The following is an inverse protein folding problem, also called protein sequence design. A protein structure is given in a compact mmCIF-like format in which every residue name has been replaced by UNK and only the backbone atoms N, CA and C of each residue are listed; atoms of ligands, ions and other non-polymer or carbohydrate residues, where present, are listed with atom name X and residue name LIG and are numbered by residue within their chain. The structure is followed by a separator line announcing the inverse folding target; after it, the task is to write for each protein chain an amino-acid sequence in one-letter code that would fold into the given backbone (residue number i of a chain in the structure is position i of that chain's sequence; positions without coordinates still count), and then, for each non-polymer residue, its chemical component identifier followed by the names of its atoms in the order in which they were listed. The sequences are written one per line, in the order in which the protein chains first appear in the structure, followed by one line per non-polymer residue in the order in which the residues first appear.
data_IF_734008911122
#
_entry.id   IF_734008911122
#
_cell.length_a   1.000
_cell.length_b   1.000
_cell.length_c   1.000
_cell.angle_alpha   90.00
_cell.angle_beta   90.00
_cell.angle_gamma   90.00
#
_symmetry.space_group_name_H-M   'P 1'
#
loop_
_entity.id
_entity.type
_entity.pdbx_description
1 polymer ?
#
# COMPACT_ATOMS: atom_id res chain seq x y z
N UNK A 1 -24.56 -79.79 -5.67
CA UNK A 1 -25.59 -79.35 -6.22
C UNK A 1 -26.02 -78.03 -5.43
N UNK A 2 -25.92 -76.83 -6.53
CA UNK A 2 -26.81 -75.51 -6.29
C UNK A 2 -25.35 -74.86 -6.85
N UNK A 3 -26.70 -73.86 -7.93
CA UNK A 3 -26.29 -72.71 -9.08
C UNK A 3 -25.90 -71.44 -8.52
N UNK A 4 -24.48 -71.03 -9.00
CA UNK A 4 -24.46 -69.26 -8.83
C UNK A 4 -24.77 -68.54 -10.03
N UNK A 5 -25.76 -68.03 -10.15
CA UNK A 5 -26.28 -67.81 -11.38
C UNK A 5 -25.22 -65.71 -12.12
N UNK A 6 -24.84 -65.83 -13.37
CA UNK A 6 -24.25 -64.85 -13.66
C UNK A 6 -25.05 -63.34 -13.30
N UNK A 7 -24.51 -62.45 -13.17
CA UNK A 7 -25.30 -61.12 -12.84
C UNK A 7 -24.96 -60.36 -14.18
N UNK A 8 -25.00 -59.57 -14.88
CA UNK A 8 -24.99 -58.85 -16.04
C UNK A 8 -24.41 -57.40 -15.42
N UNK A 9 -23.41 -56.86 -16.59
CA UNK A 9 -22.54 -55.80 -16.14
C UNK A 9 -23.59 -54.75 -16.91
N UNK A 10 -24.04 -53.43 -15.76
CA UNK A 10 -24.61 -52.46 -16.42
C UNK A 10 -23.63 -51.23 -17.21
N UNK A 11 -23.67 -51.01 -18.03
CA UNK A 11 -22.88 -49.98 -18.98
C UNK A 11 -22.87 -48.58 -18.19
N UNK A 12 -22.08 -47.93 -17.30
CA UNK A 12 -21.94 -46.75 -16.67
C UNK A 12 -21.82 -45.51 -18.13
N UNK A 13 -22.80 -44.88 -17.79
CA UNK A 13 -23.21 -44.06 -18.86
C UNK A 13 -22.19 -43.16 -18.43
N UNK A 14 -20.79 -42.36 -19.11
CA UNK A 14 -20.19 -40.99 -18.85
C UNK A 14 -21.15 -40.26 -19.12
N UNK A 15 -21.03 -39.53 -18.23
CA UNK A 15 -21.64 -37.82 -17.95
C UNK A 15 -20.35 -37.14 -18.14
N UNK A 16 -20.30 -36.62 -19.55
CA UNK A 16 -19.15 -35.92 -19.81
C UNK A 16 -19.11 -34.20 -19.26
N UNK A 17 -18.16 -34.22 -18.45
CA UNK A 17 -18.53 -32.46 -17.35
C UNK A 17 -17.85 -32.24 -18.85
N UNK A 18 -18.82 -31.22 -19.17
CA UNK A 18 -18.43 -29.69 -19.81
C UNK A 18 -17.94 -28.77 -18.61
N UNK A 19 -16.30 -28.78 -18.77
CA UNK A 19 -15.90 -27.51 -17.85
C UNK A 19 -16.62 -25.90 -18.59
N UNK A 20 -17.84 -25.67 -17.92
CA UNK A 20 -18.20 -24.65 -17.67
C UNK A 20 -17.38 -23.65 -16.86
N UNK A 21 -16.29 -23.20 -17.48
CA UNK A 21 -15.18 -22.08 -17.19
C UNK A 21 -16.42 -21.18 -16.97
N UNK A 22 -16.88 -20.85 -15.79
CA UNK A 22 -17.43 -19.37 -15.02
C UNK A 22 -15.88 -18.88 -14.95
N UNK A 23 -15.68 -17.29 -16.26
CA UNK A 23 -14.91 -16.18 -15.76
C UNK A 23 -15.43 -16.04 -15.09
N UNK A 24 -14.68 -16.37 -13.82
CA UNK A 24 -15.07 -15.19 -12.27
C UNK A 24 -13.75 -14.40 -12.46
N UNK A 25 -14.72 -13.03 -13.10
CA UNK A 25 -14.39 -11.61 -12.73
C UNK A 25 -13.92 -11.41 -11.85
N UNK A 26 -13.17 -11.54 -10.88
CA UNK A 26 -12.62 -11.36 -9.93
C UNK A 26 -11.30 -10.23 -9.74
N UNK A 27 -11.88 -8.58 -10.37
CA UNK A 27 -10.84 -7.71 -10.17
C UNK A 27 -10.40 -7.58 -8.11
N UNK A 28 -8.97 -8.32 -8.19
CA UNK A 28 -8.54 -8.53 -6.86
C UNK A 28 -7.87 -6.90 -6.23
N UNK A 29 -8.16 -6.17 -5.82
CA UNK A 29 -8.01 -4.98 -5.20
C UNK A 29 -6.54 -5.37 -4.36
N UNK A 30 -5.55 -5.92 -4.71
CA UNK A 30 -4.03 -6.55 -4.20
C UNK A 30 -3.12 -5.35 -3.49
N UNK A 31 -3.12 -4.12 -3.93
CA UNK A 31 -1.95 -2.84 -3.57
C UNK A 31 -2.10 -3.07 -2.07
N UNK A 32 -3.69 -2.55 -1.60
CA UNK A 32 -3.70 -2.68 -0.34
C UNK A 32 -3.32 -3.33 1.17
N UNK A 33 -3.75 -4.80 0.49
CA UNK A 33 -3.25 -5.98 1.70
C UNK A 33 -1.74 -5.88 1.65
N UNK A 34 -0.99 -6.16 0.73
CA UNK A 34 0.31 -6.51 0.51
C UNK A 34 1.29 -5.70 1.09
N UNK A 35 0.76 -4.30 1.05
CA UNK A 35 1.88 -3.09 1.75
C UNK A 35 1.57 -2.86 3.32
N UNK A 36 0.27 -3.46 3.64
CA UNK A 36 0.19 -3.56 4.85
C UNK A 36 0.69 -4.37 5.74
N UNK A 37 0.89 -6.00 4.94
CA UNK A 37 1.57 -6.93 5.67
C UNK A 37 2.83 -6.82 5.65
N UNK A 38 3.66 -6.16 4.54
CA UNK A 38 4.87 -5.28 4.70
C UNK A 38 5.18 -4.83 5.52
N UNK A 39 4.09 -3.55 5.88
CA UNK A 39 4.28 -2.75 7.73
C UNK A 39 4.79 -3.40 8.26
N UNK A 40 3.76 -4.58 8.69
CA UNK A 40 3.68 -5.61 10.08
C UNK A 40 5.18 -6.63 9.86
N UNK A 41 5.22 -7.03 9.25
CA UNK A 41 6.70 -8.03 9.07
C UNK A 41 7.58 -6.58 9.24
N UNK A 42 7.88 -6.00 8.72
CA UNK A 42 9.10 -4.44 8.73
C UNK A 42 9.14 -4.05 10.32
N UNK A 43 8.11 -3.44 10.75
CA UNK A 43 7.76 -3.36 12.13
C UNK A 43 7.98 -4.46 13.19
N UNK A 44 7.46 -5.51 12.87
CA UNK A 44 8.07 -6.48 14.07
C UNK A 44 8.98 -7.40 14.50
N UNK A 45 9.74 -7.40 13.05
CA UNK A 45 11.23 -7.17 13.16
C UNK A 45 11.81 -6.31 13.90
N UNK A 46 11.63 -5.10 13.20
CA UNK A 46 12.23 -3.72 14.10
C UNK A 46 12.17 -4.06 16.03
N UNK A 47 11.11 -4.44 16.01
CA UNK A 47 10.85 -4.96 17.18
C UNK A 47 11.63 -5.82 17.64
N UNK A 48 12.62 -6.84 17.14
CA UNK A 48 13.64 -8.34 17.33
C UNK A 48 12.54 -9.39 17.07
N UNK A 49 11.61 -9.20 16.73
CA UNK A 49 10.00 -10.32 16.67
C UNK A 49 10.81 -11.16 15.57
N UNK A 50 10.80 -12.15 15.30
CA UNK A 50 11.47 -12.72 13.87
C UNK A 50 10.39 -13.96 14.24
N UNK A 51 10.24 -14.88 13.16
CA UNK A 51 9.77 -15.85 12.62
C UNK A 51 10.61 -16.15 11.55
N UNK A 52 10.14 -18.10 11.19
CA UNK A 52 10.73 -18.59 10.10
C UNK A 52 10.24 -17.75 8.78
N UNK A 53 10.93 -17.43 7.75
CA UNK A 53 10.80 -17.00 6.39
C UNK A 53 10.18 -15.88 6.28
N UNK A 54 10.24 -14.70 7.57
CA UNK A 54 9.83 -13.31 7.74
C UNK A 54 10.34 -12.73 6.41
N UNK A 55 11.77 -12.59 7.07
CA UNK A 55 12.89 -12.01 5.71
C UNK A 55 12.55 -12.81 3.90
N UNK A 56 12.27 -13.69 3.60
CA UNK A 56 12.16 -13.76 2.42
C UNK A 56 10.63 -13.47 1.99
N UNK A 57 9.95 -13.48 2.82
CA UNK A 57 8.34 -12.26 2.84
C UNK A 57 8.45 -11.15 2.11
N UNK A 58 9.52 -10.50 3.70
CA UNK A 58 9.86 -9.43 3.23
C UNK A 58 10.37 -8.92 2.01
N UNK A 59 11.08 -9.72 1.16
CA UNK A 59 11.86 -9.80 0.06
C UNK A 59 10.94 -9.96 -1.06
N UNK A 60 10.29 -11.41 -0.78
CA UNK A 60 8.95 -11.60 -2.24
C UNK A 60 8.76 -10.19 -2.04
N UNK A 61 7.67 -9.63 -0.85
CA UNK A 61 7.09 -8.35 -1.77
C UNK A 61 7.85 -7.10 -2.11
N UNK A 62 8.74 -6.81 -1.43
CA UNK A 62 9.81 -6.09 -1.96
C UNK A 62 9.71 -5.91 -3.49
N UNK A 63 10.10 -7.51 -4.18
CA UNK A 63 10.55 -7.48 -5.56
C UNK A 63 9.23 -7.03 -5.93
N UNK A 64 8.08 -8.00 -5.75
CA UNK A 64 6.60 -7.22 -6.27
C UNK A 64 6.42 -6.15 -6.78
N UNK A 65 6.67 -4.86 -5.42
CA UNK A 65 6.52 -3.48 -5.50
C UNK A 65 7.27 -3.39 -6.44
N UNK A 66 8.84 -3.73 -6.37
CA UNK A 66 10.22 -3.42 -7.77
C UNK A 66 9.45 -3.36 -8.99
N UNK A 67 8.64 -4.66 -9.33
CA UNK A 67 8.32 -5.44 -10.09
C UNK A 67 7.39 -4.14 -11.21
N UNK A 68 6.26 -3.95 -10.09
CA UNK A 68 5.25 -2.85 -10.04
C UNK A 68 5.32 -1.44 -10.18
N UNK A 69 6.37 -1.21 -9.76
CA UNK A 69 6.87 0.47 -10.04
C UNK A 69 6.94 1.40 -11.34
N UNK A 70 6.47 2.34 -11.76
CA UNK A 70 6.13 2.84 -12.36
C UNK A 70 6.73 4.67 -12.17
N UNK A 71 7.45 5.25 -13.76
CA UNK A 71 8.00 6.31 -13.39
C UNK A 71 7.01 7.24 -14.41
N UNK A 72 7.05 8.35 -14.10
CA UNK A 72 6.23 9.57 -14.46
C UNK A 72 7.50 10.06 -15.28
N UNK A 73 6.70 10.57 -16.79
CA UNK A 73 7.54 11.16 -18.17
C UNK A 73 9.36 12.61 -17.37
N UNK A 74 8.76 12.78 -15.80
CA UNK A 74 9.22 13.36 -15.32
C UNK A 74 10.83 12.71 -14.01
N UNK A 75 10.39 11.44 -14.01
CA UNK A 75 11.20 10.46 -13.06
C UNK A 75 10.20 9.92 -12.07
N UNK A 76 9.11 10.72 -11.35
CA UNK A 76 8.53 10.25 -10.39
C UNK A 76 8.01 9.21 -10.67
N UNK A 77 8.33 7.99 -9.07
CA UNK A 77 8.04 6.67 -8.42
C UNK A 77 6.78 7.17 -8.21
N UNK A 78 5.68 6.02 -8.92
CA UNK A 78 4.62 5.73 -8.82
C UNK A 78 4.15 3.88 -9.09
N UNK A 79 3.02 4.15 -8.42
CA UNK A 79 2.33 2.31 -8.08
C UNK A 79 1.35 2.32 -8.94
N UNK A 80 0.24 1.46 -9.21
CA UNK A 80 -0.80 1.19 -9.52
C UNK A 80 -1.35 0.90 -8.41
N UNK A 81 -2.99 1.65 -8.33
CA UNK A 81 -3.86 1.31 -7.17
C UNK A 81 -4.16 -0.12 -6.82
N UNK A 82 -4.21 -0.48 -8.14
CA UNK A 82 -4.50 -2.53 -8.63
C UNK A 82 -3.81 -3.06 -9.45
N UNK A 83 -3.26 -3.92 -9.25
CA UNK A 83 -2.92 -4.91 -10.81
C UNK A 83 -3.81 -5.68 -10.56
N UNK A 84 -4.34 -5.42 -12.35
CA UNK A 84 -5.27 -6.42 -12.81
C UNK A 84 -4.72 -7.65 -13.60
N UNK A 85 -5.70 -8.28 -13.89
CA UNK A 85 -4.96 -9.65 -14.59
C UNK A 85 -4.89 -9.55 -15.68
N UNK A 86 -5.27 -8.35 -16.47
CA UNK A 86 -4.75 -7.54 -18.07
C UNK A 86 -3.31 -6.81 -17.60
N UNK A 87 -3.17 -6.59 -16.25
CA UNK A 87 -1.63 -5.86 -16.74
C UNK A 87 -0.58 -7.38 -16.05
N UNK A 88 -1.21 -7.83 -15.69
CA UNK A 88 -0.36 -9.59 -15.03
C UNK A 88 -0.07 -10.18 -16.60
N UNK A 89 -1.22 -10.14 -17.07
CA UNK A 89 -0.73 -11.35 -18.65
C UNK A 89 -0.02 -10.12 -19.46
N UNK A 90 0.36 -8.90 -19.70
CA UNK A 90 1.10 -8.01 -19.98
C UNK A 90 2.37 -7.86 -19.44
N UNK A 91 2.41 -8.11 -18.16
CA UNK A 91 3.99 -8.06 -17.38
C UNK A 91 4.11 -6.68 -17.46
N UNK A 92 3.13 -5.20 -17.57
CA UNK A 92 3.40 -4.06 -17.28
C UNK A 92 1.88 -3.52 -17.03
N UNK A 93 1.59 -1.89 -16.56
CA UNK A 93 0.53 -1.64 -16.05
C UNK A 93 0.01 -0.93 -17.47
N UNK A 94 -1.34 -1.74 -17.93
CA UNK A 94 -2.31 -1.06 -18.46
C UNK A 94 -3.79 -0.02 -18.33
N UNK A 95 -3.91 -1.07 -16.83
CA UNK A 95 -5.16 -0.31 -16.63
C UNK A 95 -5.16 0.48 -16.06
N UNK A 96 -4.28 1.56 -15.46
CA UNK A 96 -3.89 3.26 -15.41
C UNK A 96 -2.75 3.48 -15.68
N UNK A 97 -3.11 5.21 -16.41
CA UNK A 97 -2.21 5.90 -17.30
C UNK A 97 -1.31 6.76 -16.36
N UNK A 98 -1.38 6.97 -15.09
CA UNK A 98 -0.04 7.78 -14.21
C UNK A 98 -0.75 7.53 -12.66
N UNK A 99 0.09 8.33 -11.81
CA UNK A 99 -0.18 8.27 -10.45
C UNK A 99 -1.43 8.84 -10.34
N UNK A 100 -1.98 8.32 -9.07
CA UNK A 100 -3.33 9.14 -8.52
C UNK A 100 -3.53 9.71 -6.99
N UNK A 101 -4.00 10.07 -6.36
CA UNK A 101 -3.79 11.18 -5.56
C UNK A 101 -2.63 10.50 -4.38
N UNK A 102 -1.66 11.39 -3.83
CA UNK A 102 -0.75 11.12 -3.04
C UNK A 102 -1.53 10.56 -1.42
N UNK A 103 -2.56 9.46 -1.05
CA UNK A 103 -3.18 9.16 -0.01
C UNK A 103 -2.20 8.28 0.86
N UNK A 104 -2.05 8.42 2.05
CA UNK A 104 -1.41 7.14 2.77
C UNK A 104 -2.00 6.26 2.65
N UNK A 105 -3.15 5.64 2.35
CA UNK A 105 -3.90 4.40 2.60
C UNK A 105 -3.92 3.47 0.80
N UNK A 106 -3.25 4.75 -0.03
CA UNK A 106 -3.14 3.99 -1.37
C UNK A 106 -1.64 4.46 -2.59
N UNK A 107 -1.40 5.29 -1.76
CA UNK A 107 -0.52 6.49 -2.96
C UNK A 107 0.92 6.46 -2.59
N UNK A 108 2.20 6.75 -3.11
CA UNK A 108 3.04 6.99 -2.78
C UNK A 108 3.50 7.34 -1.35
N UNK A 109 3.08 8.25 -0.51
CA UNK A 109 3.44 8.56 1.12
C UNK A 109 2.99 7.13 1.59
N UNK A 110 1.73 6.24 1.63
CA UNK A 110 1.58 4.76 1.96
C UNK A 110 3.08 3.78 2.25
N UNK A 111 3.03 3.74 0.42
CA UNK A 111 4.01 3.02 -0.30
C UNK A 111 5.70 3.23 -0.47
N UNK A 112 6.08 4.60 0.16
CA UNK A 112 7.24 4.83 -0.10
C UNK A 112 7.88 4.68 1.69
N UNK A 113 6.75 4.86 2.68
CA UNK A 113 7.09 4.32 4.40
C UNK A 113 7.17 3.29 4.48
N UNK A 114 6.13 2.34 3.47
CA UNK A 114 6.22 0.90 3.86
C UNK A 114 8.08 0.57 3.10
N UNK A 115 8.07 0.92 2.02
CA UNK A 115 9.52 0.73 1.65
C UNK A 115 10.48 1.18 2.54
N UNK A 116 10.40 2.42 3.32
CA UNK A 116 11.51 2.32 4.27
C UNK A 116 11.71 1.74 5.32
N UNK A 117 10.75 1.49 6.07
CA UNK A 117 10.14 0.56 7.10
C UNK A 117 11.22 -1.13 6.94
N UNK A 118 10.86 -1.49 5.26
CA UNK A 118 11.55 -2.67 5.17
C UNK A 118 12.98 -2.80 4.75
N UNK A 119 13.70 -0.91 4.60
CA UNK A 119 14.56 -0.75 4.62
C UNK A 119 15.50 -0.62 5.48
N UNK A 120 15.25 -0.46 6.46
CA UNK A 120 15.53 -0.28 8.00
C UNK A 120 15.75 -1.78 8.54
N UNK A 121 14.32 -2.85 8.12
CA UNK A 121 14.28 -3.84 8.88
C UNK A 121 15.46 -4.99 8.33
N UNK A 122 16.03 -4.97 7.09
CA UNK A 122 16.97 -5.23 6.29
C UNK A 122 18.65 -4.88 6.86
N UNK A 123 18.52 -3.42 6.48
CA UNK A 123 19.57 -3.07 6.90
C UNK A 123 20.36 -2.41 5.71
N UNK A 124 19.27 -2.20 4.76
CA UNK A 124 19.35 -1.77 3.36
C UNK A 124 19.37 -0.67 3.55
N UNK A 125 20.50 0.57 3.24
CA UNK A 125 20.11 1.59 2.88
C UNK A 125 19.87 2.23 1.68
N UNK A 126 19.98 1.24 0.65
CA UNK A 126 19.62 1.88 -0.75
C UNK A 126 18.37 1.65 -0.77
N UNK A 127 17.33 0.95 -0.62
CA UNK A 127 15.95 0.92 -0.36
C UNK A 127 15.38 2.13 0.52
N UNK A 128 16.12 2.58 1.71
CA UNK A 128 16.04 3.57 2.34
C UNK A 128 16.13 5.10 1.50
N UNK A 129 17.16 5.32 0.99
CA UNK A 129 16.98 6.21 -0.15
C UNK A 129 16.35 6.42 -0.57
N UNK A 130 15.96 5.31 -1.65
CA UNK A 130 14.85 5.27 -2.75
C UNK A 130 13.61 5.26 -2.50
N UNK A 131 13.13 5.25 -1.16
CA UNK A 131 11.91 5.31 -0.23
C UNK A 131 11.75 6.72 -0.05
N UNK A 132 12.90 7.34 0.38
CA UNK A 132 12.87 8.65 0.55
C UNK A 132 12.85 9.77 -0.50
N UNK A 133 13.48 9.33 -1.60
CA UNK A 133 13.38 10.09 -2.90
C UNK A 133 11.99 9.94 -3.58
N UNK A 134 11.19 8.19 -3.51
CA UNK A 134 9.94 8.50 -4.09
C UNK A 134 9.28 9.49 -3.39
N UNK A 135 9.24 9.76 -1.58
CA UNK A 135 8.34 10.56 -1.16
C UNK A 135 9.17 11.85 -1.26
N UNK A 136 9.99 11.94 -1.51
CA UNK A 136 10.15 13.41 -1.61
C UNK A 136 9.60 14.29 -3.12
N UNK A 137 9.89 13.58 -4.09
CA UNK A 137 9.49 13.70 -5.44
C UNK A 137 8.01 13.86 -5.56
N UNK A 138 7.20 12.95 -4.58
CA UNK A 138 6.01 13.11 -5.10
C UNK A 138 5.52 14.33 -3.53
N UNK A 139 6.00 14.95 -2.51
CA UNK A 139 6.02 15.86 -1.76
C UNK A 139 6.25 16.82 -2.82
N UNK A 140 7.13 17.46 -3.38
CA UNK A 140 7.56 18.10 -3.93
C UNK A 140 7.01 18.65 -5.58
N UNK A 141 5.90 17.67 -6.40
CA UNK A 141 5.16 17.79 -6.99
C UNK A 141 3.71 18.37 -6.92
N UNK A 142 3.22 19.66 -7.00
CA UNK A 142 2.14 20.23 -6.84
C UNK A 142 1.11 19.98 -7.79
N UNK A 143 1.09 19.28 -8.88
CA UNK A 143 0.26 18.54 -9.34
C UNK A 143 -0.50 17.46 -8.49
N UNK A 144 0.13 16.54 -7.83
CA UNK A 144 -0.24 15.51 -7.00
C UNK A 144 -0.65 16.25 -5.90
N UNK A 145 -0.09 16.97 -5.07
CA UNK A 145 -0.39 18.02 -3.99
C UNK A 145 -2.20 18.31 -4.43
N UNK A 146 -2.25 18.75 -5.65
CA UNK A 146 -3.23 19.29 -5.72
C UNK A 146 -5.00 18.55 -5.61
N UNK A 147 -4.60 17.18 -5.49
CA UNK A 147 -5.47 15.71 -5.87
C UNK A 147 -5.72 15.61 -4.54
N UNK A 148 -5.06 16.35 -2.51
CA UNK A 148 -5.23 15.97 -1.59
C UNK A 148 -6.65 16.81 -1.64
N UNK A 149 -7.91 16.64 -1.59
CA UNK A 149 -9.32 18.08 -1.64
C UNK A 149 -9.44 17.63 0.09
N UNK A 150 -8.87 17.17 0.77
CA UNK A 150 -9.58 17.01 2.05
C UNK A 150 -8.37 17.09 3.39
N UNK A 151 -8.62 17.15 4.45
CA UNK A 151 -7.78 17.16 5.59
C UNK A 151 -7.64 15.95 6.51
N UNK A 152 -8.36 14.80 5.93
CA UNK A 152 -8.12 13.60 6.78
C UNK A 152 -6.92 12.57 6.60
N UNK A 153 -6.88 11.87 8.02
CA UNK A 153 -5.50 10.73 7.90
C UNK A 153 -5.65 9.51 6.85
N UNK A 154 -6.95 9.42 6.25
CA UNK A 154 -6.84 8.14 5.09
C UNK A 154 -6.17 8.42 3.96
N UNK A 155 -6.92 9.69 3.75
CA UNK A 155 -6.41 9.90 1.95
C UNK A 155 -6.39 11.45 1.90
N UNK A 156 -6.42 12.44 2.84
CA UNK A 156 -6.37 13.70 2.50
C UNK A 156 -4.87 14.37 3.15
N UNK A 157 -4.33 15.09 3.44
CA UNK A 157 -3.59 15.96 4.00
C UNK A 157 -3.08 15.85 5.03
N UNK A 158 -3.67 15.20 6.13
CA UNK A 158 -2.92 14.86 7.13
C UNK A 158 -2.16 13.19 7.34
N UNK A 159 -2.91 12.35 6.72
CA UNK A 159 -2.62 11.26 6.13
C UNK A 159 -1.28 11.41 5.20
N UNK A 160 -0.91 12.75 4.85
CA UNK A 160 0.60 13.08 4.05
C UNK A 160 1.33 13.30 4.93
N UNK A 161 0.64 14.11 5.92
CA UNK A 161 2.07 15.06 6.87
C UNK A 161 2.43 13.93 7.99
N UNK A 162 1.46 13.25 8.86
CA UNK A 162 1.64 11.94 9.13
C UNK A 162 3.10 11.39 9.14
N UNK A 163 2.54 10.86 7.50
CA UNK A 163 3.53 9.82 7.09
C UNK A 163 4.79 10.74 6.86
N UNK A 164 5.06 12.09 6.12
CA UNK A 164 5.76 12.62 6.09
C UNK A 164 7.07 12.78 7.44
N UNK A 165 6.07 13.00 8.58
CA UNK A 165 6.91 12.97 9.91
C UNK A 165 7.38 11.85 10.03
N UNK A 166 7.80 10.23 10.03
CA UNK A 166 7.99 9.31 10.35
C UNK A 166 8.88 9.04 9.46
N UNK A 167 9.01 9.53 8.22
CA UNK A 167 9.23 8.97 7.03
C UNK A 167 11.08 9.98 7.32
N UNK A 168 10.88 11.23 7.69
CA UNK A 168 11.71 12.41 8.22
C UNK A 168 12.42 11.64 9.56
N UNK A 169 11.82 11.21 10.55
CA UNK A 169 12.34 10.90 11.46
C UNK A 169 13.19 9.75 11.34
N UNK A 170 13.36 9.05 10.28
CA UNK A 170 14.35 8.30 9.97
C UNK A 170 15.11 8.22 8.74
N UNK A 171 14.79 9.15 8.02
CA UNK A 171 15.63 9.92 6.84
C UNK A 171 17.08 9.88 7.12
N UNK A 172 17.49 9.43 6.18
CA UNK A 172 19.25 8.74 5.64
C UNK A 172 19.87 10.93 5.75
N UNK A 173 19.00 11.17 5.55
CA UNK A 173 19.07 12.93 5.63
C UNK A 173 18.07 13.90 5.42
N UNK A 174 18.13 15.33 6.42
CA UNK A 174 17.15 16.01 7.11
C UNK A 174 16.01 15.91 5.71
N UNK A 175 14.84 15.83 6.49
CA UNK A 175 13.34 16.51 4.94
C UNK A 175 13.13 17.17 5.35
N UNK A 176 12.90 18.04 4.48
CA UNK A 176 11.92 19.36 4.62
C UNK A 176 10.67 19.13 4.71
N UNK A 177 9.52 19.26 5.67
CA UNK A 177 8.50 19.19 5.87
C UNK A 177 7.87 20.43 6.01
N UNK A 178 8.35 21.23 5.33
CA UNK A 178 7.65 22.78 5.21
C UNK A 178 6.34 22.53 3.95
N UNK A 179 6.15 22.20 2.82
CA UNK A 179 5.42 22.04 2.09
C UNK A 179 4.16 21.20 2.81
N UNK A 180 4.63 19.55 3.24
CA UNK A 180 3.14 19.11 3.95
C UNK A 180 2.44 19.90 5.28
N UNK A 181 3.20 20.37 5.48
CA UNK A 181 2.78 21.22 6.77
C UNK A 181 1.67 22.32 6.42
N UNK A 182 2.23 23.01 5.56
CA UNK A 182 1.35 24.59 4.80
C UNK A 182 0.38 23.98 4.33
N UNK A 183 0.71 22.38 3.56
CA UNK A 183 -0.56 22.10 2.59
C UNK A 183 -1.75 21.64 3.74
N UNK A 184 -1.17 20.89 4.64
CA UNK A 184 -2.16 20.61 5.78
C UNK A 184 -3.05 22.04 6.73
N UNK A 185 -2.60 22.69 6.44
CA UNK A 185 -2.82 24.35 7.30
C UNK A 185 -3.78 24.83 6.60
N UNK A 186 -3.64 25.20 5.20
CA UNK A 186 -4.30 25.57 4.24
C UNK A 186 -5.76 24.82 3.57
N UNK A 187 -5.63 23.45 3.97
CA UNK A 187 -6.67 22.41 3.52
C UNK A 187 -8.06 22.81 4.84
N UNK A 188 -9.10 23.23 3.89
CA UNK A 188 -10.26 24.14 4.86
C UNK A 188 -11.34 22.63 4.96
N UNK A 189 -11.82 22.86 6.30
CA UNK A 189 -12.85 21.70 6.77
C UNK A 189 -13.95 21.56 6.17
N UNK A 190 -14.40 20.19 5.39
CA UNK A 190 -15.33 20.07 4.72
C UNK A 190 -17.14 20.65 5.52
N UNK A 191 -17.67 20.89 4.63
CA UNK A 191 -19.27 21.13 5.59
C UNK A 191 -19.50 20.14 6.50
N UNK A 192 -19.42 18.93 6.19
CA UNK A 192 -20.10 17.45 6.74
C UNK A 192 -18.70 17.03 7.56
N UNK A 193 -17.69 17.48 7.63
CA UNK A 193 -16.43 16.78 8.51
C UNK A 193 -17.02 15.90 9.50
N UNK A 194 -16.71 14.29 9.30
CA UNK A 194 -17.40 13.91 10.31
C UNK A 194 -16.31 14.19 11.48
N UNK A 195 -16.80 13.65 12.84
CA UNK A 195 -15.86 13.66 14.33
C UNK A 195 -14.37 12.64 14.31
N UNK A 196 -14.60 11.92 12.97
CA UNK A 196 -13.81 10.75 13.29
C UNK A 196 -12.75 10.59 13.13
N UNK A 197 -11.37 9.61 13.39
CA UNK A 197 -10.27 9.64 13.41
C UNK A 197 -10.10 9.42 11.80
N UNK A 198 -10.07 8.43 11.56
CA UNK A 198 -9.53 8.40 9.94
C UNK A 198 -9.91 9.17 8.68
N UNK A 199 -11.52 9.97 8.47
CA UNK A 199 -11.23 10.77 8.25
C UNK A 199 -12.58 12.08 8.36
N UNK A 200 -11.77 12.20 9.72
CA UNK A 200 -13.08 13.11 10.59
C UNK A 200 -11.79 14.32 11.10
N UNK A 201 -12.57 15.19 11.70
CA UNK A 201 -11.93 16.34 12.67
C UNK A 201 -11.17 15.98 13.56
N UNK A 202 -10.83 14.79 13.97
CA UNK A 202 -10.52 14.29 15.18
C UNK A 202 -8.87 14.16 14.67
N UNK A 203 -8.90 13.06 13.52
CA UNK A 203 -7.50 12.69 12.70
C UNK A 203 -6.56 13.68 12.24
N UNK A 204 -7.26 14.77 11.57
CA UNK A 204 -7.03 16.24 11.04
C UNK A 204 -6.40 16.72 12.14
N UNK A 205 -7.25 17.30 13.38
CA UNK A 205 -6.42 17.97 14.70
C UNK A 205 -5.84 17.47 15.08
N UNK A 206 -4.48 15.85 15.03
CA UNK A 206 -4.17 15.02 15.99
C UNK A 206 -2.85 15.45 14.95
N UNK A 207 -3.29 15.49 13.63
CA UNK A 207 -1.83 15.78 12.91
C UNK A 207 -1.30 17.30 12.83
N UNK A 208 -2.53 18.16 13.84
CA UNK A 208 -1.45 19.52 13.61
C UNK A 208 -0.65 19.87 15.02
N UNK A 209 -1.15 18.19 16.14
CA UNK A 209 -0.10 18.27 16.98
C UNK A 209 1.73 17.96 16.57
N UNK A 210 2.84 18.94 16.91
CA UNK A 210 3.86 18.23 16.27
C UNK A 210 4.37 16.78 16.93
N UNK A 211 3.35 16.52 18.17
CA UNK A 211 4.08 15.89 19.10
C UNK A 211 3.35 14.19 18.90
N UNK A 212 3.52 13.53 18.94
CA UNK A 212 3.06 12.03 18.50
C UNK A 212 3.25 10.60 19.92
N UNK A 213 2.97 12.27 21.19
CA UNK A 213 3.36 11.50 22.25
C UNK A 213 2.31 10.37 22.89
N UNK A 214 1.48 10.18 22.69
CA UNK A 214 0.68 9.12 22.75
C UNK A 214 0.69 7.50 21.66
N UNK A 215 1.60 7.83 20.79
CA UNK A 215 1.47 6.74 19.98
C UNK A 215 0.19 6.41 18.64
N UNK A 216 -0.87 7.40 19.07
CA UNK A 216 -1.50 7.36 17.67
C UNK A 216 -1.27 6.58 16.90
N UNK A 217 -0.50 7.26 16.11
CA UNK A 217 -0.05 7.15 14.50
C UNK A 217 0.34 5.43 14.17
N UNK A 218 1.13 4.87 15.41
CA UNK A 218 0.91 3.48 15.45
C UNK A 218 -0.48 2.63 14.65
N UNK A 219 -1.66 2.89 14.72
CA UNK A 219 -2.43 2.24 14.01
C UNK A 219 -2.68 2.34 12.46
N UNK A 220 -1.64 3.52 12.27
CA UNK A 220 -1.68 3.34 10.82
C UNK A 220 -0.45 2.83 10.07
N UNK A 221 0.45 1.84 11.09
CA UNK A 221 1.26 0.99 10.28
C UNK A 221 2.39 2.63 9.94
N UNK A 222 2.33 3.35 10.89
CA UNK A 222 3.67 4.73 10.40
C UNK A 222 4.80 4.36 11.57
N UNK A 223 4.89 3.37 12.71
CA UNK A 223 5.72 4.04 13.82
C UNK A 223 7.06 3.63 13.35
#
# INVERSE_FOLDING_TARGET
MSNITQTPLIPVRHVGHRRTYLTCQRSFPEPKIITGVLAILALTRLDGITVDGQIDAITRILQWLDDWEQRTDHGDSWWPQIVTLADLDRGTVVSQSGPLRPSWCYGTPGIARVLQLAGLALGDPGRRAHAESAFTRCLTNSAQLDLLTDRSLCHGTGGLLATARRIAADALTPLDLTLALHRHQQAAPDVDEPPGFLTGTAGATLTTAATTTTGWDACLLLH
#
